data_IF_915547522746
#
_entry.id   IF_915547522746
#
_cell.length_a   1.000
_cell.length_b   1.000
_cell.length_c   1.000
_cell.angle_alpha   90.00
_cell.angle_beta   90.00
_cell.angle_gamma   90.00
#
_symmetry.space_group_name_H-M   'P 1'
#
loop_
_entity.id
_entity.type
_entity.pdbx_description
1 polymer ?
#
# COMPACT_ATOMS: atom_id res chain seq x y z
N UNK A 1 13.02 7.23 7.36
CA UNK A 1 12.89 6.56 8.52
C UNK A 1 11.56 6.55 8.44
N UNK A 2 10.67 5.82 7.83
CA UNK A 2 9.78 5.49 7.45
C UNK A 2 9.39 3.53 8.16
N UNK A 3 10.15 3.11 8.78
CA UNK A 3 9.78 1.72 9.68
C UNK A 3 9.00 1.82 10.93
N UNK A 4 9.37 3.04 11.16
CA UNK A 4 8.30 3.12 12.37
C UNK A 4 7.00 2.97 12.23
N UNK A 5 6.18 3.49 11.51
CA UNK A 5 5.08 3.73 11.44
C UNK A 5 4.20 2.18 10.85
N UNK A 6 5.25 1.73 10.38
CA UNK A 6 5.04 0.53 10.02
C UNK A 6 4.95 -0.35 11.03
N UNK A 7 6.05 -0.35 11.39
CA UNK A 7 6.04 -1.60 12.81
C UNK A 7 4.58 -1.14 14.13
N UNK A 8 4.84 0.53 13.69
CA UNK A 8 3.53 0.39 15.08
C UNK A 8 2.24 -0.21 14.44
N UNK A 9 1.75 -0.20 13.16
CA UNK A 9 0.80 -0.88 12.89
C UNK A 9 0.91 -2.69 12.24
N UNK A 10 1.98 -2.73 12.26
CA UNK A 10 2.47 -4.42 12.42
C UNK A 10 2.15 -4.94 14.01
N UNK A 11 2.45 -3.96 14.70
CA UNK A 11 2.41 -4.08 15.89
C UNK A 11 0.80 -4.22 16.65
N UNK A 12 -0.14 -3.34 16.18
CA UNK A 12 -1.22 -3.16 16.38
C UNK A 12 -2.13 -4.62 15.50
N UNK A 13 -2.14 -4.57 14.52
CA UNK A 13 -1.92 -5.76 13.97
C UNK A 13 -1.35 -7.04 14.57
N UNK A 14 -0.65 -6.99 14.97
CA UNK A 14 0.06 -8.26 15.94
C UNK A 14 -0.93 -8.85 17.38
N UNK A 15 -0.98 -7.62 17.72
CA UNK A 15 -1.85 -7.76 18.42
C UNK A 15 -3.49 -8.28 18.96
N UNK A 16 -3.90 -7.73 17.62
CA UNK A 16 -5.30 -8.37 17.11
C UNK A 16 -5.09 -9.42 16.78
N UNK A 17 -4.53 -9.68 15.98
CA UNK A 17 -4.36 -11.25 15.35
C UNK A 17 -3.68 -12.21 15.96
N UNK A 18 -3.41 -12.06 17.30
CA UNK A 18 -3.64 -13.46 18.55
C UNK A 18 -4.84 -13.82 18.34
N UNK A 19 -5.85 -12.82 17.65
CA UNK A 19 -7.59 -13.57 17.97
C UNK A 19 -7.70 -14.29 16.69
N UNK A 20 -7.15 -13.88 15.80
CA UNK A 20 -8.06 -14.44 14.44
C UNK A 20 -7.13 -15.66 13.89
N UNK A 21 -7.83 -16.49 13.51
CA UNK A 21 -7.49 -17.33 12.60
C UNK A 21 -6.45 -17.79 12.14
N UNK A 22 -5.17 -18.37 12.16
CA UNK A 22 -3.94 -18.46 11.53
C UNK A 22 -4.13 -18.55 9.90
N UNK A 23 -5.67 -19.04 9.59
CA UNK A 23 -5.17 -18.79 8.03
C UNK A 23 -5.82 -17.89 7.21
N UNK A 24 -6.38 -17.01 8.01
CA UNK A 24 -6.67 -15.49 8.01
C UNK A 24 -5.32 -14.62 7.57
N UNK A 25 -4.64 -14.89 8.52
CA UNK A 25 -3.41 -14.43 8.47
C UNK A 25 -2.71 -14.72 7.30
N UNK A 26 -3.08 -15.82 6.87
CA UNK A 26 -1.83 -16.57 5.81
C UNK A 26 -2.48 -15.99 4.55
N UNK A 27 -3.93 -15.78 4.48
CA UNK A 27 -4.57 -15.10 3.29
C UNK A 27 -3.60 -13.47 3.35
N UNK A 28 -3.83 -12.96 4.01
CA UNK A 28 -3.30 -11.68 4.28
C UNK A 28 -1.86 -10.94 3.83
N UNK A 29 -1.05 -11.91 4.46
CA UNK A 29 0.24 -12.12 4.02
C UNK A 29 0.52 -12.29 2.63
N UNK A 30 -0.45 -13.57 1.82
CA UNK A 30 0.42 -13.64 0.46
C UNK A 30 -0.69 -12.29 0.00
N UNK A 31 -2.20 -12.35 0.06
CA UNK A 31 -2.05 -11.05 -0.40
C UNK A 31 -1.24 -9.56 -0.68
N UNK A 32 -0.61 -9.30 1.25
CA UNK A 32 -0.25 -8.27 1.07
C UNK A 32 1.44 -8.41 -0.38
N UNK A 33 1.91 -9.99 -0.25
CA UNK A 33 2.94 -10.05 -0.77
C UNK A 33 2.97 -9.67 -1.87
N UNK A 34 2.08 -11.05 -2.58
CA UNK A 34 1.66 -10.89 -4.28
C UNK A 34 1.25 -9.45 -4.51
N UNK A 35 0.14 -9.10 -3.76
CA UNK A 35 -0.91 -7.53 -4.48
C UNK A 35 0.50 -6.69 -4.23
N UNK A 36 1.43 -6.18 -3.38
CA UNK A 36 2.49 -5.58 -3.58
C UNK A 36 3.65 -5.21 -4.81
N UNK A 37 4.06 -7.01 -5.19
CA UNK A 37 4.59 -6.90 -6.21
C UNK A 37 3.90 -6.59 -7.73
N UNK A 38 2.44 -7.05 -7.51
CA UNK A 38 1.49 -6.60 -8.61
C UNK A 38 1.70 -5.89 -8.51
N UNK A 39 1.35 -4.57 -7.56
CA UNK A 39 0.77 -3.43 -8.06
C UNK A 39 2.22 -2.48 -7.91
N UNK A 40 2.89 -2.69 -8.00
CA UNK A 40 4.38 -2.02 -7.50
C UNK A 40 4.82 -2.09 -9.22
N UNK A 41 4.63 -3.22 -9.61
CA UNK A 41 5.29 -3.92 -11.18
C UNK A 41 3.77 -2.60 -12.26
N UNK A 42 3.16 -2.70 -11.93
CA UNK A 42 1.82 -2.02 -12.83
C UNK A 42 2.03 -0.62 -12.46
N UNK A 43 2.35 0.26 -11.11
CA UNK A 43 2.99 1.25 -10.93
C UNK A 43 4.45 1.62 -11.71
N UNK A 44 5.02 1.03 -12.18
CA UNK A 44 6.07 1.17 -12.92
C UNK A 44 6.33 1.46 -14.30
N UNK A 45 5.26 0.74 -14.32
CA UNK A 45 4.59 0.27 -16.34
C UNK A 45 3.93 2.09 -16.37
N UNK A 46 2.82 2.29 -15.50
CA UNK A 46 2.26 3.12 -15.36
C UNK A 46 3.28 4.48 -15.64
N UNK A 47 4.15 4.67 -14.77
CA UNK A 47 4.86 5.64 -14.62
C UNK A 47 5.94 6.15 -16.01
N UNK A 48 5.78 4.40 -16.77
CA UNK A 48 6.49 4.99 -17.86
C UNK A 48 5.73 5.31 -19.42
N UNK A 49 4.79 4.94 -18.99
CA UNK A 49 3.64 5.12 -20.63
C UNK A 49 3.26 6.56 -19.74
N UNK A 50 2.51 6.74 -19.10
CA UNK A 50 2.44 8.34 -18.68
C UNK A 50 3.33 9.52 -18.99
N UNK A 51 4.25 8.87 -17.85
CA UNK A 51 5.84 10.00 -17.92
C UNK A 51 5.35 11.56 -17.38
N UNK A 52 4.52 11.61 -16.80
CA UNK A 52 4.34 13.09 -16.04
C UNK A 52 5.23 13.18 -15.19
N UNK A 53 4.99 14.65 -15.52
CA UNK A 53 6.73 15.58 -14.46
C UNK A 53 6.05 15.67 -13.18
N UNK A 54 7.09 15.54 -12.20
CA UNK A 54 6.46 16.02 -10.64
C UNK A 54 6.12 17.59 -10.57
N UNK A 55 5.72 17.76 -9.92
CA UNK A 55 5.00 19.06 -9.25
C UNK A 55 5.82 20.50 -9.29
N UNK A 56 7.29 20.01 -8.76
CA UNK A 56 8.25 20.40 -8.38
C UNK A 56 9.15 21.01 -10.09
N UNK A 57 8.55 20.07 -10.86
CA UNK A 57 9.28 20.18 -11.79
C UNK A 57 8.61 21.32 -13.45
N UNK A 58 7.37 21.42 -12.59
CA UNK A 58 6.21 21.90 -13.69
C UNK A 58 6.23 23.58 -13.10
N UNK A 59 5.92 23.64 -11.68
CA UNK A 59 5.36 24.60 -10.83
C UNK A 59 6.55 25.61 -10.49
N UNK A 60 7.98 24.85 -9.96
CA UNK A 60 9.32 25.30 -9.69
C UNK A 60 9.38 25.69 -8.46
N UNK A 61 9.95 27.05 -8.31
CA UNK A 61 9.69 28.22 -6.98
C UNK A 61 8.07 28.21 -6.40
N UNK A 62 7.46 27.72 -6.32
CA UNK A 62 5.63 27.76 -6.49
C UNK A 62 5.61 26.62 -5.25
N UNK A 63 6.35 25.42 -5.66
CA UNK A 63 6.21 24.36 -4.61
C UNK A 63 7.59 23.97 -4.00
N UNK A 64 7.26 23.81 -3.12
CA UNK A 64 8.32 23.24 -1.64
C UNK A 64 8.55 22.35 -2.59
N UNK A 65 10.23 21.90 -2.50
CA UNK A 65 11.39 21.05 -3.00
C UNK A 65 12.07 20.11 -1.34
N UNK A 66 11.34 18.91 -1.59
CA UNK A 66 12.59 18.26 0.02
C UNK A 66 13.97 17.76 -0.64
N UNK A 67 14.75 18.33 0.43
CA UNK A 67 16.27 17.81 -0.24
C UNK A 67 16.45 15.75 -0.33
N UNK A 68 15.14 15.84 -0.01
CA UNK A 68 15.02 14.26 -0.01
C UNK A 68 14.26 13.59 -1.49
N UNK A 69 13.88 14.66 -2.05
CA UNK A 69 13.11 14.46 -3.55
C UNK A 69 13.67 13.34 -4.41
N UNK A 70 12.69 12.55 -4.72
CA UNK A 70 13.47 11.46 -5.53
C UNK A 70 13.68 11.90 -6.79
N UNK A 71 14.91 11.30 -7.14
CA UNK A 71 15.43 11.96 -8.81
C UNK A 71 14.54 11.18 -9.59
N UNK A 72 13.40 10.40 -9.15
CA UNK A 72 12.87 9.53 -10.26
C UNK A 72 11.76 10.94 -10.86
N UNK A 73 12.07 10.88 -12.47
CA UNK A 73 11.32 12.41 -13.16
C UNK A 73 9.97 11.91 -13.23
N UNK A 74 9.13 10.76 -12.79
CA UNK A 74 7.94 10.83 -13.26
C UNK A 74 6.93 10.48 -12.13
N UNK A 75 5.65 11.47 -12.12
CA UNK A 75 5.15 11.69 -10.68
C UNK A 75 4.06 10.38 -10.61
N UNK A 76 3.26 9.93 -11.49
CA UNK A 76 2.24 9.33 -11.31
C UNK A 76 2.34 7.52 -11.77
N UNK A 77 1.99 7.14 -10.77
CA UNK A 77 1.30 6.85 -9.46
C UNK A 77 2.30 7.10 -8.60
N UNK A 78 2.25 7.56 -7.24
CA UNK A 78 2.93 7.79 -6.37
C UNK A 78 3.03 6.26 -5.79
N UNK A 79 4.69 5.95 -5.55
CA UNK A 79 4.83 4.70 -5.29
C UNK A 79 4.42 4.64 -3.36
N UNK A 80 4.60 5.60 -2.76
CA UNK A 80 4.12 5.76 -1.09
C UNK A 80 2.85 5.34 -1.24
N UNK A 81 1.74 5.65 -1.97
CA UNK A 81 0.71 5.89 -1.90
C UNK A 81 -0.17 4.30 -2.43
N UNK A 82 0.91 3.79 -3.51
CA UNK A 82 0.55 2.16 -3.28
C UNK A 82 0.93 1.03 -2.78
N UNK A 83 2.04 1.41 -1.44
CA UNK A 83 1.98 1.08 -0.68
C UNK A 83 1.01 1.00 0.53
N UNK A 84 0.87 2.20 0.45
CA UNK A 84 -0.41 2.61 1.63
C UNK A 84 -1.74 1.78 1.40
N UNK A 85 -1.71 1.96 -0.01
CA UNK A 85 -2.94 0.72 -0.58
C UNK A 85 -3.31 -0.59 -0.76
N UNK A 86 -2.40 -1.09 -0.59
CA UNK A 86 -1.51 -2.40 -0.67
C UNK A 86 -2.32 -2.75 0.74
N UNK A 87 -1.40 -2.10 1.78
CA UNK A 87 -1.47 -2.60 3.38
C UNK A 87 -2.51 -2.28 3.41
N UNK A 88 -3.61 -1.59 3.46
CA UNK A 88 -5.24 -1.35 3.45
C UNK A 88 -5.67 -2.22 3.15
N UNK A 89 -5.89 -2.73 1.96
CA UNK A 89 -6.52 -3.73 1.29
C UNK A 89 -6.42 -5.06 1.76
N UNK A 90 -5.00 -5.31 2.33
CA UNK A 90 -4.45 -6.81 2.66
C UNK A 90 -5.00 -6.83 4.36
N UNK A 91 -5.56 -5.66 4.87
CA UNK A 91 -5.10 -5.66 6.31
C UNK A 91 -6.66 -5.34 6.48
N UNK A 92 -7.76 -4.86 5.49
CA UNK A 92 -9.30 -4.23 5.71
C UNK A 92 -9.82 -5.47 6.41
N UNK A 93 -10.04 -6.85 6.14
CA UNK A 93 -10.85 -7.63 6.40
C UNK A 93 -10.50 -8.18 7.84
N UNK A 94 -8.78 -8.14 8.58
CA UNK A 94 -8.93 -8.28 9.58
C UNK A 94 -9.03 -7.57 10.71
N UNK A 95 -8.99 -6.04 10.16
CA UNK A 95 -9.46 -5.01 11.36
C UNK A 95 -10.90 -5.08 11.89
N UNK A 96 -11.24 -4.40 12.80
CA UNK A 96 -12.24 -3.85 13.37
C UNK A 96 -12.50 -2.20 13.54
N UNK A 97 -13.07 -1.93 13.07
CA UNK A 97 -13.56 -0.45 13.04
C UNK A 97 -12.43 0.63 13.56
N UNK A 98 -12.36 0.62 14.66
CA UNK A 98 -10.94 1.16 15.44
C UNK A 98 -9.92 1.21 14.28
N UNK A 99 -9.55 -0.05 13.87
CA UNK A 99 -8.20 -0.26 12.99
C UNK A 99 -8.31 0.08 12.11
N UNK A 100 -9.89 0.30 11.31
CA UNK A 100 -10.21 0.71 9.55
C UNK A 100 -9.60 2.34 9.63
N UNK A 101 -9.87 2.80 10.96
CA UNK A 101 -10.30 4.42 11.32
C UNK A 101 -8.69 4.81 11.28
N UNK A 102 -7.67 3.81 12.22
CA UNK A 102 -6.66 4.20 12.20
C UNK A 102 -5.58 4.31 10.68
N UNK A 103 -6.11 3.16 10.00
CA UNK A 103 -5.61 3.15 9.09
C UNK A 103 -5.78 4.07 7.57
N UNK A 104 -7.20 4.46 7.57
CA UNK A 104 -7.95 5.52 6.88
C UNK A 104 -6.77 6.87 7.08
N UNK A 105 -6.75 7.04 8.64
CA UNK A 105 -5.72 8.37 9.22
C UNK A 105 -4.18 7.94 8.61
N UNK A 106 -3.59 7.00 8.63
CA UNK A 106 -2.31 6.96 8.17
C UNK A 106 -2.32 6.99 6.55
N UNK A 107 -3.25 7.06 6.06
CA UNK A 107 -3.25 6.54 4.70
C UNK A 107 -3.62 8.12 4.40
N UNK A 108 -4.17 9.15 4.64
CA UNK A 108 -4.47 10.25 4.42
C UNK A 108 -3.13 11.48 4.67
N UNK A 109 -2.64 10.84 6.03
CA UNK A 109 -1.85 11.71 6.29
C UNK A 109 -0.39 11.33 5.63
N UNK A 110 -0.52 9.99 5.02
CA UNK A 110 0.92 10.13 4.13
C UNK A 110 0.67 10.45 2.90
N UNK A 111 -0.42 10.59 2.21
CA UNK A 111 -0.57 11.08 0.91
C UNK A 111 -1.01 12.66 1.01
N UNK A 112 -1.27 13.27 2.49
CA UNK A 112 -1.12 15.13 2.38
C UNK A 112 0.50 14.81 2.42
N UNK A 113 1.57 14.15 3.10
CA UNK A 113 2.66 14.74 3.24
C UNK A 113 3.32 14.37 1.82
N UNK A 114 3.06 13.47 1.15
CA UNK A 114 3.65 13.68 -0.16
C UNK A 114 3.53 14.76 -1.75
N UNK A 115 2.22 15.54 -0.79
CA UNK A 115 1.32 16.70 -1.62
C UNK A 115 2.31 18.05 -1.12
N UNK A 116 2.43 18.38 0.42
CA UNK A 116 3.23 19.49 0.72
C UNK A 116 5.10 18.77 0.44
N UNK A 117 5.23 18.65 0.34
CA UNK A 117 6.88 17.74 -0.02
C UNK A 117 6.77 18.06 -1.55
N UNK A 118 6.13 18.44 -2.11
CA UNK A 118 6.03 18.79 -3.51
C UNK A 118 6.21 17.75 -4.57
N UNK A 119 6.28 16.31 -4.16
CA UNK A 119 6.73 15.56 -4.98
C UNK A 119 5.63 14.61 -5.83
N UNK A 120 4.08 15.16 -5.34
CA UNK A 120 3.45 14.48 -6.17
C UNK A 120 1.91 15.11 -6.11
N UNK A 121 1.11 15.36 -6.92
CA UNK A 121 -0.08 15.69 -7.11
C UNK A 121 -1.09 15.15 -6.64
N UNK A 122 -2.60 15.62 -6.07
CA UNK A 122 -3.43 15.09 -5.39
C UNK A 122 -4.06 13.46 -6.12
N UNK A 123 -3.85 13.84 -7.15
CA UNK A 123 -4.00 12.46 -8.67
C UNK A 123 -3.34 11.36 -8.35
N UNK A 124 -2.06 12.33 -8.04
CA UNK A 124 -0.86 10.48 -7.96
C UNK A 124 -1.33 9.55 -7.19
N UNK A 125 -1.78 10.35 -5.69
CA UNK A 125 -1.84 9.90 -4.48
C UNK A 125 -3.04 8.96 -4.99
N UNK A 126 -4.02 9.46 -5.57
CA UNK A 126 -5.28 8.59 -5.31
C UNK A 126 -5.03 7.39 -6.10
N UNK A 127 -4.58 7.77 -7.55
CA UNK A 127 -4.37 6.96 -8.48
C UNK A 127 -3.55 5.77 -7.51
N UNK A 128 -2.31 6.05 -6.72
CA UNK A 128 -1.35 4.83 -6.34
C UNK A 128 -2.40 4.17 -5.07
N UNK A 129 -3.34 4.32 -4.38
CA UNK A 129 -4.26 4.16 -3.29
C UNK A 129 -4.78 2.92 -4.35
N UNK A 130 -5.13 3.42 -5.46
CA UNK A 130 -6.45 2.19 -6.45
C UNK A 130 -5.62 1.33 -7.01
N UNK A 131 -4.68 1.25 -7.55
CA UNK A 131 -3.41 0.69 -7.95
C UNK A 131 -2.72 0.00 -6.71
N UNK A 132 -2.66 -0.09 -5.68
CA UNK A 132 -2.64 -0.82 -4.74
C UNK A 132 -3.73 -1.57 -4.37
N UNK A 133 -4.97 -0.61 -4.01
CA UNK A 133 -6.20 -1.77 -4.15
C UNK A 133 -6.34 -3.17 -4.71
N UNK A 134 -6.36 -2.63 -6.47
CA UNK A 134 -6.46 -3.12 -7.42
C UNK A 134 -5.54 -4.38 -7.47
N UNK A 135 -4.23 -4.21 -7.02
CA UNK A 135 -3.46 -5.62 -6.75
C UNK A 135 -3.97 -6.63 -6.10
N UNK A 136 -4.24 -6.11 -4.72
CA UNK A 136 -4.57 -7.07 -4.05
C UNK A 136 -5.93 -7.78 -4.35
N UNK A 137 -7.26 -6.87 -4.73
CA UNK A 137 -7.75 -7.59 -4.87
C UNK A 137 -7.61 -8.60 -6.12
N UNK A 138 -7.01 -8.67 -7.30
CA UNK A 138 -6.39 -9.30 -8.29
C UNK A 138 -5.97 -10.89 -7.76
N UNK A 139 -4.99 -10.66 -6.46
CA UNK A 139 -4.50 -11.92 -6.39
C UNK A 139 -5.46 -12.19 -4.63
N UNK A 140 -6.77 -11.69 -4.91
CA UNK A 140 -7.56 -12.31 -3.52
C UNK A 140 -7.82 -13.65 -3.91
N UNK A 141 -7.69 -14.27 -5.12
CA UNK A 141 -8.27 -15.63 -4.92
C UNK A 141 -7.33 -16.74 -5.00
N UNK A 142 -6.18 -16.52 -5.70
CA UNK A 142 -5.13 -17.17 -5.66
C UNK A 142 -4.58 -17.30 -3.78
N UNK A 143 -4.59 -16.48 -3.15
CA UNK A 143 -4.43 -15.99 -1.74
C UNK A 143 -5.38 -17.27 -1.19
N UNK A 144 -6.24 -17.21 -1.15
CA UNK A 144 -7.51 -17.86 -0.52
C UNK A 144 -7.31 -19.35 -0.89
N UNK A 145 -6.92 -19.57 -2.21
CA UNK A 145 -6.61 -21.21 -2.63
C UNK A 145 -5.31 -21.63 -2.12
N UNK A 146 -4.06 -20.95 -1.94
CA UNK A 146 -2.77 -21.03 -1.16
C UNK A 146 -3.36 -21.30 0.60
N UNK A 147 -4.32 -20.43 0.88
CA UNK A 147 -4.70 -21.01 2.52
C UNK A 147 -5.22 -22.53 2.85
N UNK A 148 -6.17 -22.68 1.71
CA UNK A 148 -7.49 -23.73 1.64
C UNK A 148 -6.29 -24.55 1.88
N UNK A 149 -5.32 -24.94 1.07
CA UNK A 149 -4.10 -25.78 0.84
C UNK A 149 -3.66 -26.18 1.90
N UNK A 150 -2.85 -25.76 2.65
CA UNK A 150 -2.24 -25.37 3.38
C UNK A 150 -2.54 -26.16 5.11
N UNK A 151 -4.21 -25.48 4.80
CA UNK A 151 -5.00 -26.28 6.07
C UNK A 151 -5.31 -27.86 6.34
N UNK A 152 -5.62 -28.04 4.66
CA UNK A 152 -6.01 -29.74 4.08
C UNK A 152 -4.78 -30.03 4.43
N UNK A 153 -3.45 -29.94 4.15
CA UNK A 153 -2.31 -30.27 4.49
C UNK A 153 -1.50 -30.73 6.22
N UNK A 154 -2.18 -29.60 7.10
CA UNK A 154 -2.21 -29.55 8.32
C UNK A 154 -2.88 -30.16 8.80
N UNK A 155 -4.47 -30.72 8.33
CA UNK A 155 -5.49 -31.82 9.16
C UNK A 155 -4.71 -33.56 8.65
N UNK A 156 -3.53 -33.85 7.91
CA UNK A 156 -3.40 -35.31 7.52
C UNK A 156 -2.14 -35.28 8.05
N UNK A 157 -1.73 -34.55 9.40
CA UNK A 157 -0.87 -35.42 9.67
C UNK A 157 -1.02 -35.33 11.49
#
# INVERSE_FOLDING_TARGET
YWGAPAVVVLLLVWRRVQVAEAASLTVSLVQFVLGLALAITAAAVAKAVFALPRPFVVLGDAVYRAVSAPDSRYTMPSGHSVYVGVLAAALWPALGWSGRIGLLVFAAAMGWSRIVLGAHFPVDVFAGVVVGWAGVAAVGPLAQRVARNLKLSGASR
#
